data_IF_700267244097
#
_entry.id   IF_700267244097
#
_cell.length_a   1.000
_cell.length_b   1.000
_cell.length_c   1.000
_cell.angle_alpha   90.00
_cell.angle_beta   90.00
_cell.angle_gamma   90.00
#
_symmetry.space_group_name_H-M   'P 1'
#
loop_
_entity.id
_entity.type
_entity.pdbx_description
1 polymer ?
#
# COMPACT_ATOMS: atom_id res chain seq x y z
N UNK A 1 -1.08 -20.50 10.25
CA UNK A 1 -2.22 -19.61 9.66
C UNK A 1 -1.45 -19.11 8.14
N UNK A 2 -0.42 -18.96 7.75
CA UNK A 2 0.33 -19.05 6.22
C UNK A 2 -0.31 -20.26 5.44
N UNK A 3 -0.52 -21.46 5.93
CA UNK A 3 -1.41 -22.42 5.28
C UNK A 3 -2.12 -22.29 5.18
N UNK A 4 -2.99 -21.54 6.08
CA UNK A 4 -4.35 -21.40 5.71
C UNK A 4 -4.98 -20.45 4.86
N UNK A 5 -4.06 -19.21 4.49
CA UNK A 5 -4.14 -18.29 3.44
C UNK A 5 -3.90 -19.16 2.01
N UNK A 6 -2.81 -19.94 2.02
CA UNK A 6 -2.37 -20.74 1.14
C UNK A 6 -3.87 -21.51 0.43
N UNK A 7 -3.90 -22.58 1.38
CA UNK A 7 -5.14 -23.56 1.28
C UNK A 7 -6.13 -22.76 0.47
N UNK A 8 -6.57 -21.32 0.90
CA UNK A 8 -8.09 -20.96 0.23
C UNK A 8 -8.05 -20.18 -0.81
N UNK A 9 -6.89 -19.65 -1.19
CA UNK A 9 -6.09 -19.25 -2.27
C UNK A 9 -5.96 -20.49 -3.38
N UNK A 10 -5.49 -21.36 -3.02
CA UNK A 10 -5.18 -23.06 -4.01
C UNK A 10 -6.97 -23.84 -3.85
N UNK A 11 -7.32 -23.17 -3.15
CA UNK A 11 -8.86 -23.78 -3.22
C UNK A 11 -9.17 -23.18 -4.51
N UNK A 12 -9.19 -21.64 -4.30
CA UNK A 12 -10.17 -21.12 -5.38
C UNK A 12 -9.45 -20.98 -6.70
N UNK A 13 -8.52 -21.11 -6.55
CA UNK A 13 -7.21 -21.22 -8.15
C UNK A 13 -7.70 -22.92 -8.46
N UNK A 14 -7.40 -23.56 -7.79
CA UNK A 14 -7.48 -24.85 -8.64
C UNK A 14 -8.66 -25.72 -9.46
N UNK A 15 -8.49 -25.89 -10.55
CA UNK A 15 -9.49 -26.32 -11.42
C UNK A 15 -9.67 -27.97 -11.32
N UNK A 16 -8.80 -28.43 -10.91
CA UNK A 16 -8.71 -30.36 -10.42
C UNK A 16 -10.19 -30.47 -9.74
N UNK A 17 -10.39 -29.86 -8.66
CA UNK A 17 -11.85 -30.31 -7.67
C UNK A 17 -13.32 -29.85 -8.31
N UNK A 18 -13.48 -29.44 -9.37
CA UNK A 18 -14.71 -29.12 -9.98
C UNK A 18 -15.32 -30.15 -10.64
N UNK A 19 -15.13 -31.21 -10.61
CA UNK A 19 -16.12 -32.60 -10.98
C UNK A 19 -16.63 -33.48 -9.63
N UNK A 20 -16.02 -33.47 -8.93
CA UNK A 20 -16.14 -33.98 -7.74
C UNK A 20 -16.39 -33.02 -6.42
N UNK A 21 -16.74 -31.77 -6.57
CA UNK A 21 -17.46 -30.67 -5.68
C UNK A 21 -18.62 -30.41 -5.98
N UNK A 22 -19.62 -31.06 -7.40
CA UNK A 22 -20.90 -30.66 -7.89
C UNK A 22 -21.37 -30.88 -6.64
N UNK A 23 -21.10 -31.96 -5.81
CA UNK A 23 -22.07 -32.93 -4.91
C UNK A 23 -21.97 -32.59 -3.56
N UNK A 24 -21.59 -31.62 -3.62
CA UNK A 24 -21.68 -30.73 -1.93
C UNK A 24 -22.31 -29.33 -2.17
N UNK A 25 -23.65 -29.02 -1.62
CA UNK A 25 -24.00 -27.57 -1.79
C UNK A 25 -23.45 -26.51 -1.22
N UNK A 26 -22.73 -26.16 -2.26
CA UNK A 26 -22.02 -24.80 -1.37
C UNK A 26 -22.87 -23.85 -1.78
N UNK A 27 -23.40 -22.86 -0.72
CA UNK A 27 -24.03 -21.79 -0.68
C UNK A 27 -23.33 -20.46 -2.08
N UNK A 28 -24.49 -19.94 -2.50
CA UNK A 28 -24.11 -18.86 -3.37
C UNK A 28 -22.75 -17.68 -2.91
N UNK A 29 -22.41 -17.74 -1.35
CA UNK A 29 -21.69 -16.63 -1.03
C UNK A 29 -20.47 -17.43 -1.13
N UNK A 30 -20.32 -18.85 -1.29
CA UNK A 30 -19.01 -19.58 -1.24
C UNK A 30 -18.14 -19.36 -2.58
N UNK A 31 -19.17 -19.10 -3.60
CA UNK A 31 -19.09 -19.30 -5.21
C UNK A 31 -18.08 -17.07 -4.77
N UNK A 32 -19.13 -16.49 -4.86
CA UNK A 32 -18.45 -15.33 -4.69
C UNK A 32 -17.06 -14.82 -4.17
N UNK A 33 -17.03 -15.32 -2.96
CA UNK A 33 -15.49 -15.50 -2.10
C UNK A 33 -14.75 -16.07 -2.98
N UNK A 34 -15.21 -17.22 -3.82
CA UNK A 34 -13.75 -17.98 -4.86
C UNK A 34 -13.71 -16.76 -5.94
N UNK A 35 -14.77 -16.29 -6.98
CA UNK A 35 -14.67 -15.29 -7.84
C UNK A 35 -13.65 -14.41 -7.35
N UNK A 36 -13.82 -13.48 -6.45
CA UNK A 36 -13.26 -12.35 -5.85
C UNK A 36 -11.75 -12.98 -5.23
N UNK A 37 -11.40 -14.41 -5.01
CA UNK A 37 -10.19 -14.11 -4.60
C UNK A 37 -9.57 -15.43 -6.05
N UNK A 38 -10.26 -14.97 -7.21
CA UNK A 38 -9.57 -15.34 -8.22
C UNK A 38 -8.61 -13.91 -8.74
N UNK A 39 -9.66 -13.12 -8.88
CA UNK A 39 -9.32 -12.00 -9.12
C UNK A 39 -8.38 -11.02 -8.43
N UNK A 40 -8.19 -11.49 -7.24
CA UNK A 40 -7.61 -10.73 -6.55
C UNK A 40 -5.95 -11.30 -6.32
N UNK A 41 -6.02 -12.90 -6.60
CA UNK A 41 -4.85 -13.70 -6.54
C UNK A 41 -4.07 -13.22 -8.41
N UNK A 42 -4.79 -12.95 -9.27
CA UNK A 42 -4.19 -12.58 -10.47
C UNK A 42 -3.94 -11.30 -10.55
N UNK A 43 -4.12 -9.93 -9.57
CA UNK A 43 -3.82 -8.72 -9.35
C UNK A 43 -2.16 -8.42 -8.83
N UNK A 44 -1.48 -7.32 -9.57
CA UNK A 44 -0.06 -7.34 -9.05
C UNK A 44 -0.37 -6.82 -7.59
N UNK A 45 0.62 -7.08 -6.83
CA UNK A 45 1.11 -6.64 -5.58
C UNK A 45 0.95 -5.39 -5.63
N UNK A 46 1.85 -3.98 -6.45
CA UNK A 46 1.29 -3.06 -6.86
C UNK A 46 0.03 -2.07 -6.80
N UNK A 47 -0.95 -2.91 -7.17
CA UNK A 47 -2.07 -2.47 -7.55
C UNK A 47 -3.39 -2.58 -6.66
N UNK A 48 -2.69 -3.75 -5.33
CA UNK A 48 -3.03 -4.02 -4.15
C UNK A 48 -2.51 -3.29 -3.00
N UNK A 49 -1.98 -1.69 -3.40
CA UNK A 49 -1.30 -0.74 -2.67
C UNK A 49 -0.19 -1.84 -2.37
N UNK A 50 0.45 -2.87 -2.20
CA UNK A 50 1.96 -2.98 -1.75
C UNK A 50 2.77 -2.47 -2.50
N UNK A 51 3.63 -1.69 -2.10
CA UNK A 51 5.26 -1.54 -2.93
C UNK A 51 4.90 -0.47 -3.66
N UNK A 52 3.62 -0.12 -3.64
CA UNK A 52 3.74 1.70 -4.53
C UNK A 52 4.46 2.69 -3.91
N UNK A 53 4.89 3.88 -4.37
CA UNK A 53 5.78 4.70 -4.07
C UNK A 53 5.25 5.92 -2.85
N UNK A 54 4.23 5.70 -3.14
CA UNK A 54 3.00 6.16 -2.08
C UNK A 54 2.95 5.29 -0.51
N UNK A 55 3.27 4.20 -0.29
CA UNK A 55 3.19 2.92 0.37
C UNK A 55 4.19 2.18 0.37
N UNK A 56 6.05 2.12 -0.48
CA UNK A 56 7.19 1.45 0.49
C UNK A 56 7.14 1.53 2.07
N UNK A 57 6.77 0.66 2.83
CA UNK A 57 7.17 0.78 4.11
C UNK A 57 8.70 1.04 4.14
N UNK A 58 8.96 1.98 4.61
CA UNK A 58 10.49 2.31 5.01
C UNK A 58 11.16 1.27 5.41
N UNK A 59 11.89 0.55 4.75
CA UNK A 59 12.52 -0.77 5.44
C UNK A 59 14.12 -0.10 6.06
N UNK A 60 14.26 -1.00 7.12
CA UNK A 60 15.18 -0.53 8.24
C UNK A 60 16.31 -1.52 7.62
N UNK A 61 17.17 -1.04 7.09
CA UNK A 61 18.74 -1.51 6.86
C UNK A 61 19.55 -1.62 7.52
N UNK A 62 20.48 -2.65 7.79
CA UNK A 62 21.86 -2.79 8.42
C UNK A 62 23.19 -2.95 7.82
N UNK A 63 23.77 -2.44 7.43
CA UNK A 63 25.45 -2.83 7.13
C UNK A 63 25.68 -4.57 7.23
N UNK A 64 26.78 -5.24 6.83
CA UNK A 64 26.42 -6.41 7.21
C UNK A 64 27.73 -6.31 8.64
N UNK A 65 28.63 -5.47 8.48
CA UNK A 65 29.67 -5.25 9.92
C UNK A 65 29.35 -4.29 11.10
N UNK A 66 28.29 -4.23 11.05
CA UNK A 66 27.51 -3.14 12.36
C UNK A 66 27.10 -4.39 13.08
N UNK A 67 27.48 -4.27 14.61
CA UNK A 67 27.36 -4.95 15.99
C UNK A 67 26.05 -5.76 15.93
N UNK A 68 25.76 -6.31 16.40
CA UNK A 68 24.70 -7.70 16.67
C UNK A 68 23.79 -6.56 17.60
N UNK A 69 24.38 -6.12 18.56
CA UNK A 69 23.91 -5.06 19.73
C UNK A 69 22.97 -4.30 19.45
N UNK A 70 23.71 -3.80 18.15
CA UNK A 70 23.29 -2.10 17.48
C UNK A 70 21.92 -2.34 16.78
N UNK A 71 22.29 -3.36 16.12
CA UNK A 71 20.92 -4.00 15.03
C UNK A 71 19.80 -4.27 15.88
N UNK A 72 19.82 -5.41 16.92
CA UNK A 72 18.94 -5.36 17.96
C UNK A 72 17.98 -3.65 18.57
N UNK A 73 18.99 -2.73 18.51
CA UNK A 73 18.83 -1.23 19.24
C UNK A 73 17.57 -1.10 17.92
N UNK A 74 18.48 -0.72 16.62
CA UNK A 74 16.88 -0.74 15.31
C UNK A 74 15.92 -1.17 15.25
N UNK A 75 16.72 -2.54 15.34
CA UNK A 75 15.06 -3.67 15.41
C UNK A 75 13.63 -3.36 16.44
N UNK A 76 14.17 -2.93 18.07
CA UNK A 76 13.23 -2.35 19.01
C UNK A 76 12.76 -0.61 18.78
N UNK A 77 13.62 -0.16 17.94
CA UNK A 77 13.34 1.48 18.08
C UNK A 77 12.49 1.77 16.67
N UNK A 78 12.71 0.89 15.83
CA UNK A 78 11.84 0.89 14.46
C UNK A 78 10.15 0.28 14.73
N UNK A 79 10.53 -1.11 15.89
CA UNK A 79 9.39 -1.63 15.73
C UNK A 79 9.21 -2.86 14.43
N UNK A 80 10.15 -2.98 14.04
CA UNK A 80 10.06 -3.74 12.77
C UNK A 80 10.45 -5.24 13.45
N UNK A 81 9.61 -6.39 12.48
CA UNK A 81 9.98 -7.72 12.51
C UNK A 81 11.19 -8.26 12.16
N UNK A 82 11.77 -7.38 11.34
CA UNK A 82 12.95 -8.15 10.19
C UNK A 82 13.79 -6.45 10.08
N UNK A 83 14.95 -6.50 9.51
CA UNK A 83 16.37 -5.73 9.29
C UNK A 83 16.56 -6.54 8.02
N UNK A 84 16.63 -5.52 6.61
CA UNK A 84 17.77 -5.89 5.56
C UNK A 84 19.06 -5.82 6.02
N UNK A 85 19.58 -6.76 5.78
CA UNK A 85 21.04 -6.66 5.94
C UNK A 85 21.55 -6.67 4.71
N UNK A 86 22.56 -5.41 3.97
CA UNK A 86 22.64 -4.87 2.97
C UNK A 86 24.25 -4.69 2.82
N UNK A 87 24.77 -4.39 1.42
CA UNK A 87 26.40 -4.43 1.43
C UNK A 87 26.29 -2.79 1.12
N UNK A 88 27.71 -2.33 1.20
CA UNK A 88 27.65 -0.96 0.81
C UNK A 88 27.21 -0.58 -0.36
N UNK A 89 26.21 -1.04 -0.69
CA UNK A 89 25.65 -0.50 -2.55
C UNK A 89 24.52 -0.72 -2.10
N UNK A 90 24.11 -0.79 -0.99
CA UNK A 90 22.62 -1.20 -0.52
C UNK A 90 22.14 -2.45 -0.88
N UNK A 91 22.80 -3.29 -1.89
CA UNK A 91 22.40 -4.67 -2.07
C UNK A 91 22.16 -5.53 -1.08
N UNK A 92 20.66 -6.37 -1.05
CA UNK A 92 19.62 -6.69 -0.67
C UNK A 92 20.90 -8.30 0.11
N UNK A 93 21.81 -8.23 1.21
CA UNK A 93 22.76 -9.66 1.24
C UNK A 93 21.67 -10.73 1.88
N UNK A 94 21.06 -10.42 2.77
CA UNK A 94 20.43 -10.98 4.10
C UNK A 94 19.33 -10.42 4.82
N UNK A 95 18.84 -10.96 5.62
CA UNK A 95 17.81 -10.86 6.57
C UNK A 95 18.20 -10.98 8.02
N UNK A 96 17.71 -10.16 8.97
CA UNK A 96 18.03 -10.19 10.48
C UNK A 96 16.44 -10.26 10.88
N UNK A 97 16.18 -11.19 11.98
CA UNK A 97 14.57 -11.76 12.32
C UNK A 97 14.48 -11.91 13.60
N UNK A 98 13.39 -11.41 14.11
CA UNK A 98 13.48 -12.43 15.82
C UNK A 98 13.41 -13.52 15.63
N UNK A 99 13.34 -14.23 14.25
CA UNK A 99 13.65 -15.81 14.17
C UNK A 99 14.74 -16.10 14.52
N UNK A 100 16.07 -15.38 14.45
CA UNK A 100 17.08 -15.83 14.23
C UNK A 100 18.15 -15.40 15.67
N UNK A 101 17.13 -14.54 16.12
CA UNK A 101 17.42 -14.28 18.01
C UNK A 101 16.98 -15.78 18.88
N UNK A 102 15.98 -16.68 18.17
CA UNK A 102 15.27 -17.24 18.78
C UNK A 102 16.14 -18.47 19.63
N UNK A 103 17.20 -18.47 19.00
CA UNK A 103 18.39 -19.34 19.49
C UNK A 103 19.59 -18.74 20.37
N UNK A 104 19.43 -17.16 20.37
CA UNK A 104 20.06 -17.01 21.41
C UNK A 104 20.07 -17.28 22.98
N UNK A 105 20.38 -17.66 23.78
CA UNK A 105 20.23 -18.09 25.24
C UNK A 105 21.39 -16.81 25.88
N UNK A 106 21.05 -17.01 27.20
CA UNK A 106 21.76 -16.06 28.49
C UNK A 106 22.83 -16.65 28.05
N UNK A 107 23.55 -17.78 27.74
CA UNK A 107 25.06 -17.91 27.83
C UNK A 107 25.61 -17.60 26.72
N UNK A 108 24.90 -17.11 25.50
CA UNK A 108 25.53 -16.51 24.48
C UNK A 108 25.93 -15.32 24.35
N UNK A 109 26.30 -14.19 25.29
CA UNK A 109 26.54 -13.21 25.97
C UNK A 109 27.78 -12.44 24.45
N UNK A 110 28.69 -13.14 24.45
CA UNK A 110 29.72 -13.27 23.33
C UNK A 110 28.78 -12.89 22.19
N UNK A 111 28.05 -13.30 21.56
CA UNK A 111 27.50 -13.12 20.20
C UNK A 111 26.96 -12.27 19.78
N UNK A 112 26.76 -11.54 21.02
CA UNK A 112 26.19 -10.00 20.83
C UNK A 112 26.81 -8.47 20.61
N UNK A 113 28.20 -9.21 20.73
CA UNK A 113 29.50 -8.43 20.34
C UNK A 113 29.87 -8.75 18.33
N UNK A 114 29.60 -9.41 18.32
CA UNK A 114 29.47 -10.32 16.86
C UNK A 114 28.91 -9.41 15.78
N UNK A 115 29.05 -9.11 14.47
CA UNK A 115 29.31 -8.33 13.27
C UNK A 115 28.21 -9.04 13.02
N UNK A 116 27.38 -8.92 12.30
CA UNK A 116 25.59 -9.01 12.03
C UNK A 116 25.93 -10.13 10.96
N UNK A 117 26.86 -9.87 10.34
CA UNK A 117 27.34 -11.15 9.25
C UNK A 117 27.41 -12.16 9.65
N UNK A 118 28.63 -12.11 10.73
CA UNK A 118 29.39 -13.23 11.50
C UNK A 118 27.87 -13.67 12.48
N UNK A 119 27.78 -13.06 13.12
CA UNK A 119 26.22 -13.71 13.38
C UNK A 119 25.86 -14.69 12.93
N UNK A 120 25.26 -13.90 11.44
CA UNK A 120 24.68 -15.22 10.51
C UNK A 120 25.08 -16.22 10.52
N UNK A 121 26.45 -16.05 10.02
CA UNK A 121 27.62 -17.38 9.55
C UNK A 121 27.89 -18.35 10.71
N UNK A 122 28.07 -17.93 12.00
CA UNK A 122 28.37 -18.50 13.25
C UNK A 122 27.64 -19.38 13.90
N UNK A 123 26.51 -18.70 13.51
CA UNK A 123 25.33 -20.03 14.60
C UNK A 123 24.52 -20.77 13.88
N UNK A 124 25.38 -22.09 12.86
CA UNK A 124 24.40 -23.24 12.66
C UNK A 124 23.80 -23.24 12.04
N UNK A 125 23.34 -22.33 10.88
CA UNK A 125 22.41 -22.47 9.15
C UNK A 125 23.35 -22.71 8.42
N UNK A 126 23.79 -23.52 8.39
CA UNK A 126 23.92 -24.61 7.48
C UNK A 126 22.94 -24.56 5.95
N UNK A 127 21.82 -24.13 6.19
CA UNK A 127 20.77 -23.92 5.57
C UNK A 127 19.85 -22.73 5.72
N UNK A 128 20.45 -21.64 6.08
CA UNK A 128 19.47 -20.56 5.96
C UNK A 128 19.21 -20.38 4.48
N UNK A 129 18.07 -20.26 4.28
CA UNK A 129 18.01 -19.85 2.72
C UNK A 129 17.68 -18.33 2.57
N UNK A 130 18.54 -18.30 1.41
CA UNK A 130 18.95 -16.68 0.93
C UNK A 130 17.30 -15.88 1.32
N UNK A 131 17.26 -14.98 1.21
CA UNK A 131 16.17 -13.62 1.48
C UNK A 131 15.25 -13.87 0.37
N UNK A 132 14.00 -14.44 0.60
CA UNK A 132 12.94 -14.31 -0.39
C UNK A 132 12.84 -12.76 -1.44
N UNK A 133 13.03 -12.79 -2.38
CA UNK A 133 13.05 -11.49 -3.48
C UNK A 133 12.08 -11.48 -4.50
N UNK A 134 10.95 -10.80 -4.52
CA UNK A 134 10.06 -10.44 -5.49
C UNK A 134 10.30 -8.76 -6.04
N UNK A 135 9.74 -8.85 -7.79
CA UNK A 135 9.95 -7.50 -8.24
C UNK A 135 8.65 -6.73 -7.74
N UNK A 136 8.29 -5.56 -8.43
CA UNK A 136 6.99 -4.52 -7.84
C UNK A 136 6.55 -5.38 -8.61
N UNK A 137 6.20 -5.97 -9.82
CA UNK A 137 5.27 -6.56 -10.92
C UNK A 137 4.93 -7.40 -10.33
N UNK A 138 5.17 -8.23 -9.40
CA UNK A 138 4.73 -9.83 -8.90
C UNK A 138 3.14 -9.90 -8.88
N UNK A 139 2.27 -10.73 -9.08
CA UNK A 139 1.37 -11.45 -8.85
C UNK A 139 1.31 -11.67 -7.09
N UNK A 140 0.07 -11.30 -6.75
CA UNK A 140 -0.40 -11.68 -5.34
C UNK A 140 -0.28 -13.29 -4.95
N UNK A 141 -0.85 -14.08 -5.85
CA UNK A 141 -0.53 -16.09 -6.57
C UNK A 141 0.77 -15.74 -5.82
N UNK A 142 1.34 -15.38 -7.02
CA UNK A 142 3.09 -15.86 -7.19
C UNK A 142 4.27 -15.60 -5.38
N UNK A 143 3.68 -14.53 -5.03
CA UNK A 143 4.12 -14.03 -3.81
C UNK A 143 3.54 -15.11 -2.76
N UNK A 144 2.06 -15.41 -2.95
CA UNK A 144 1.87 -16.07 -1.22
C UNK A 144 2.70 -17.39 -1.74
N UNK A 145 2.84 -17.83 -3.10
CA UNK A 145 3.48 -19.24 -3.25
C UNK A 145 4.76 -19.36 -2.63
N UNK A 146 5.00 -18.27 -3.27
CA UNK A 146 6.77 -18.02 -2.23
C UNK A 146 6.53 -18.40 -1.37
N UNK A 147 5.74 -17.48 -0.30
CA UNK A 147 6.29 -17.30 1.19
C UNK A 147 5.48 -18.88 1.70
N UNK A 148 4.82 -20.13 1.10
CA UNK A 148 4.00 -21.11 1.15
C UNK A 148 4.98 -22.34 0.88
N UNK A 149 5.44 -22.17 -0.50
CA UNK A 149 7.02 -22.87 -0.49
C UNK A 149 8.36 -22.49 0.73
N UNK A 150 8.36 -21.28 1.25
CA UNK A 150 9.04 -21.12 2.09
C UNK A 150 8.62 -21.96 3.44
N UNK A 151 7.53 -22.22 3.66
CA UNK A 151 7.47 -22.70 4.73
C UNK A 151 7.72 -24.09 5.14
N UNK A 152 7.76 -24.83 3.60
CA UNK A 152 8.31 -26.17 4.00
C UNK A 152 9.80 -26.61 4.12
N UNK A 153 11.07 -25.65 3.98
CA UNK A 153 11.99 -25.50 4.26
C UNK A 153 12.81 -24.69 5.78
N UNK A 154 12.22 -23.19 5.58
CA UNK A 154 12.17 -22.50 7.03
C UNK A 154 10.99 -21.44 6.69
N UNK A 155 10.60 -21.71 7.65
CA UNK A 155 8.95 -20.50 7.89
C UNK A 155 9.39 -18.99 8.03
N UNK A 156 9.55 -18.75 6.76
CA UNK A 156 9.57 -17.08 6.26
C UNK A 156 8.40 -16.38 6.33
N UNK A 157 8.23 -15.34 7.28
CA UNK A 157 6.85 -14.44 6.91
C UNK A 157 6.57 -12.70 6.33
N UNK A 158 8.00 -12.73 5.68
CA UNK A 158 7.51 -11.74 4.96
C UNK A 158 8.74 -12.11 3.51
N UNK A 159 8.71 -10.81 2.28
CA UNK A 159 9.13 -11.07 1.32
C UNK A 159 9.84 -9.63 0.72
N UNK A 160 11.39 -9.45 0.61
CA UNK A 160 11.62 -8.39 0.01
C UNK A 160 11.24 -8.03 -1.30
N UNK A 161 10.65 -6.83 -1.32
CA UNK A 161 10.80 -6.20 -2.78
C UNK A 161 11.89 -5.32 -3.59
N UNK A 162 12.39 -5.87 -4.39
CA UNK A 162 13.46 -5.53 -4.98
C UNK A 162 13.82 -4.83 -6.29
N UNK A 163 14.21 -3.82 -6.58
CA UNK A 163 14.78 -3.09 -7.69
C UNK A 163 15.58 -4.58 -8.75
N UNK A 164 15.41 -4.12 -9.94
CA UNK A 164 16.61 -5.05 -11.54
C UNK A 164 17.99 -4.95 -10.96
N UNK A 165 18.60 -4.04 -9.66
CA UNK A 165 19.80 -4.32 -8.81
C UNK A 165 19.73 -4.72 -7.92
N UNK A 166 18.81 -5.82 -7.53
CA UNK A 166 18.77 -6.09 -6.14
C UNK A 166 18.65 -5.79 -4.64
N UNK A 167 18.96 -4.23 -5.14
CA UNK A 167 18.40 -3.64 -3.55
C UNK A 167 17.02 -3.47 -3.13
N UNK A 168 17.04 -3.36 -2.02
CA UNK A 168 15.86 -3.55 -0.85
C UNK A 168 15.15 -2.53 -1.09
N UNK A 169 13.78 -2.17 -1.86
CA UNK A 169 13.25 -0.82 -1.85
C UNK A 169 12.02 -1.25 -1.42
N UNK A 170 11.35 -2.31 -0.71
CA UNK A 170 10.37 -2.81 0.42
C UNK A 170 10.36 -3.89 0.94
N UNK A 171 9.19 -4.24 1.73
CA UNK A 171 8.54 -5.45 2.51
C UNK A 171 7.38 -5.79 2.64
N UNK A 172 6.97 -6.77 2.00
CA UNK A 172 5.72 -7.54 2.23
C UNK A 172 5.93 -8.30 3.08
N UNK A 173 5.00 -8.06 4.31
CA UNK A 173 4.94 -9.15 5.08
C UNK A 173 3.43 -10.27 5.33
N UNK A 174 3.77 -11.08 6.21
CA UNK A 174 2.21 -11.94 6.21
C UNK A 174 1.28 -11.35 6.46
N UNK A 175 0.99 -10.44 7.40
CA UNK A 175 0.53 -9.16 8.25
C UNK A 175 -0.79 -8.20 6.57
N UNK A 176 0.20 -8.01 6.05
CA UNK A 176 -0.08 -7.45 4.52
C UNK A 176 -1.22 -8.29 3.61
N UNK A 177 -0.50 -9.48 3.51
CA UNK A 177 -1.53 -10.65 3.08
C UNK A 177 -2.59 -10.76 3.83
N UNK A 178 -2.81 -10.78 5.35
CA UNK A 178 -4.07 -11.30 6.01
C UNK A 178 -4.79 -9.61 5.96
N UNK A 179 -4.15 -8.71 5.80
CA UNK A 179 -4.63 -7.73 5.42
C UNK A 179 -5.46 -7.49 4.14
N UNK A 180 -4.87 -7.81 3.05
CA UNK A 180 -5.50 -8.06 1.54
C UNK A 180 -6.61 -9.21 1.52
N UNK A 181 -6.69 -10.61 2.38
CA UNK A 181 -7.61 -10.98 2.37
C UNK A 181 -8.89 -10.63 3.29
N UNK A 182 -8.85 -10.29 4.54
CA UNK A 182 -9.40 -9.44 5.16
C UNK A 182 -10.53 -8.19 4.52
N UNK A 183 -9.71 -7.55 3.60
CA UNK A 183 -9.96 -6.15 3.14
C UNK A 183 -10.92 -6.69 1.62
N UNK A 184 -10.32 -7.37 0.70
CA UNK A 184 -11.13 -7.57 0.20
C UNK A 184 -12.22 -8.36 -0.33
N UNK A 185 -12.34 -9.30 0.66
CA UNK A 185 -13.43 -10.56 0.62
C UNK A 185 -14.74 -9.31 1.06
N UNK A 186 -15.17 -9.04 0.12
CA UNK A 186 -16.70 -8.13 0.59
C UNK A 186 -17.67 -8.49 -0.56
N UNK A 187 -18.58 -9.32 0.18
CA UNK A 187 -19.53 -10.13 -1.56
C UNK A 187 -20.24 -9.17 -2.46
N UNK A 188 -20.09 -9.34 -3.87
CA UNK A 188 -21.04 -8.90 -4.79
C UNK A 188 -21.90 -9.45 -4.72
N UNK A 189 -23.09 -9.70 -4.14
CA UNK A 189 -24.42 -10.48 -3.50
C UNK A 189 -25.14 -10.46 -5.09
N UNK A 190 -25.55 -11.53 -5.55
CA UNK A 190 -25.93 -11.25 -7.01
C UNK A 190 -27.22 -11.36 -7.54
N UNK A 191 -28.18 -10.79 -6.20
CA UNK A 191 -29.44 -10.84 -6.28
C UNK A 191 -29.81 -9.62 -5.53
N UNK A 192 -29.24 -8.39 -4.99
CA UNK A 192 -30.01 -7.47 -5.32
C UNK A 192 -29.04 -5.87 -5.40
N UNK A 193 -29.36 -5.51 -6.37
CA UNK A 193 -29.13 -4.42 -7.22
C UNK A 193 -28.79 -3.38 -6.63
N UNK A 194 -27.92 -3.63 -5.38
CA UNK A 194 -27.91 -2.28 -4.22
C UNK A 194 -26.21 -2.49 -4.32
N UNK A 195 -25.40 -2.03 -4.82
CA UNK A 195 -24.09 -2.60 -4.68
C UNK A 195 -23.56 -2.12 -3.21
N UNK A 196 -22.82 -2.63 -2.41
CA UNK A 196 -23.14 -2.35 -1.09
C UNK A 196 -22.21 -1.23 -0.78
N UNK A 197 -22.27 -0.50 -0.04
CA UNK A 197 -22.08 1.27 0.69
C UNK A 197 -21.14 1.16 1.55
N UNK A 198 -20.09 1.00 1.15
CA UNK A 198 -18.97 0.66 2.41
C UNK A 198 -18.73 2.39 2.81
N UNK A 199 -19.05 3.27 2.96
CA UNK A 199 -19.26 4.22 3.96
C UNK A 199 -19.16 5.13 2.90
N UNK A 200 -18.44 6.63 3.51
CA UNK A 200 -18.07 7.89 2.89
C UNK A 200 -16.94 8.42 2.99
N UNK A 201 -16.28 8.96 1.93
CA UNK A 201 -15.18 9.43 1.93
C UNK A 201 -15.06 10.98 1.78
N UNK A 202 -14.24 11.87 2.68
CA UNK A 202 -14.07 13.41 2.54
C UNK A 202 -12.77 13.97 2.44
N UNK A 203 -12.65 14.35 1.07
CA UNK A 203 -11.22 14.46 0.72
C UNK A 203 -11.43 16.26 0.81
N UNK A 204 -10.65 16.77 1.49
CA UNK A 204 -9.90 18.50 1.69
C UNK A 204 -8.57 18.71 1.20
N UNK A 205 -8.60 19.38 0.50
CA UNK A 205 -7.57 19.82 0.00
C UNK A 205 -6.93 20.75 0.77
N UNK A 206 -5.57 21.55 1.22
CA UNK A 206 -5.28 21.91 2.37
C UNK A 206 -4.34 23.34 1.52
N UNK A 207 -3.30 22.64 1.62
CA UNK A 207 -1.98 23.45 1.07
C UNK A 207 -0.84 23.39 -0.23
N UNK A 208 -0.71 23.44 -0.58
CA UNK A 208 0.47 23.59 -1.90
C UNK A 208 1.76 23.51 -1.59
N UNK A 209 3.02 23.12 -2.03
CA UNK A 209 4.29 23.53 -1.72
C UNK A 209 4.92 22.77 -2.78
N UNK A 210 6.30 23.08 -2.89
CA UNK A 210 7.26 22.87 -4.30
C UNK A 210 7.20 23.30 -5.78
N UNK A 211 6.22 23.96 -5.82
CA UNK A 211 5.51 23.73 -7.34
C UNK A 211 6.67 24.70 -8.11
N UNK A 212 6.85 23.91 -8.99
CA UNK A 212 7.49 24.73 -10.17
C UNK A 212 7.73 25.69 -10.65
N UNK A 213 8.06 26.81 -10.43
CA UNK A 213 8.20 28.29 -10.90
C UNK A 213 8.16 28.22 -12.44
N UNK A 214 6.87 28.66 -13.47
CA UNK A 214 6.57 28.75 -13.78
C UNK A 214 7.48 29.74 -15.02
N UNK A 215 7.89 29.79 -16.30
CA UNK A 215 8.89 30.81 -16.91
C UNK A 215 7.96 31.75 -17.45
N UNK A 216 6.93 31.96 -16.84
CA UNK A 216 6.46 33.39 -17.32
C UNK A 216 6.91 34.54 -16.86
N UNK A 217 7.32 35.63 -17.44
CA UNK A 217 7.82 37.01 -17.18
C UNK A 217 6.64 37.65 -16.39
N UNK A 218 5.78 37.43 -16.61
CA UNK A 218 3.89 37.88 -15.86
C UNK A 218 4.05 37.43 -14.55
N UNK A 219 4.80 37.76 -13.67
CA UNK A 219 4.16 37.37 -12.29
C UNK A 219 3.28 38.34 -12.05
N UNK A 220 2.37 38.47 -11.64
CA UNK A 220 1.39 39.33 -10.33
C UNK A 220 0.31 38.37 -10.18
N UNK A 221 -0.49 37.13 -10.65
CA UNK A 221 -1.19 36.67 -9.78
C UNK A 221 -1.32 35.12 -10.71
N UNK A 222 -0.94 34.42 -9.93
CA UNK A 222 -1.42 32.63 -10.00
C UNK A 222 -2.44 32.83 -9.12
N UNK A 223 -3.19 31.81 -10.00
CA UNK A 223 -4.64 31.32 -9.49
C UNK A 223 -5.34 29.97 -8.97
N UNK A 224 -4.45 29.19 -8.38
CA UNK A 224 -4.42 27.97 -8.69
C UNK A 224 -5.41 27.43 -7.82
N UNK A 225 -5.95 26.14 -8.11
CA UNK A 225 -7.16 25.71 -7.59
C UNK A 225 -6.81 24.00 -7.97
N UNK A 226 -7.95 23.53 -6.94
CA UNK A 226 -7.57 21.69 -6.94
C UNK A 226 -8.71 20.97 -7.76
N UNK A 227 -9.02 20.34 -8.70
CA UNK A 227 -9.74 19.44 -9.22
C UNK A 227 -9.67 18.32 -8.20
N UNK A 228 -10.48 17.35 -7.78
CA UNK A 228 -11.09 16.42 -7.10
C UNK A 228 -11.74 15.56 -8.05
N UNK A 229 -11.31 14.15 -8.68
CA UNK A 229 -12.12 13.25 -9.18
C UNK A 229 -11.99 12.47 -8.93
N UNK A 230 -13.69 11.83 -8.25
CA UNK A 230 -13.90 10.33 -8.31
C UNK A 230 -14.52 9.64 -9.03
N UNK A 231 -14.22 8.06 -9.73
CA UNK A 231 -14.59 7.53 -10.35
C UNK A 231 -15.93 7.66 -10.42
N UNK A 232 -16.60 7.48 -12.02
CA UNK A 232 -17.68 7.61 -12.23
C UNK A 232 -18.48 9.55 -11.94
N UNK A 233 -17.52 9.93 -11.45
CA UNK A 233 -18.19 11.60 -11.26
C UNK A 233 -17.54 12.67 -11.96
N UNK A 234 -17.96 13.85 -11.72
CA UNK A 234 -17.53 14.90 -12.40
C UNK A 234 -16.79 15.70 -11.48
N UNK A 235 -15.60 16.43 -12.26
CA UNK A 235 -14.39 16.50 -11.84
C UNK A 235 -14.57 17.88 -10.82
N UNK A 236 -14.74 17.76 -9.50
CA UNK A 236 -15.24 18.97 -8.51
C UNK A 236 -13.89 19.69 -8.32
N UNK A 237 -13.87 20.92 -8.26
CA UNK A 237 -12.71 22.20 -7.85
C UNK A 237 -13.09 22.74 -6.56
N UNK A 238 -11.68 23.48 -6.39
CA UNK A 238 -12.02 24.07 -4.86
C UNK A 238 -11.93 25.67 -5.73
N UNK A 239 -12.37 26.84 -4.65
CA UNK A 239 -12.03 27.87 -5.64
C UNK A 239 -11.02 28.23 -5.77
N UNK A 240 -10.86 28.99 -6.51
CA UNK A 240 -9.59 29.56 -7.31
C UNK A 240 -9.68 30.97 -6.15
N UNK A 241 -8.20 31.23 -5.60
CA UNK A 241 -7.74 32.17 -4.53
C UNK A 241 -6.57 33.12 -5.03
N UNK A 242 -6.03 34.39 -5.10
CA UNK A 242 -4.78 34.95 -5.59
C UNK A 242 -4.25 34.33 -4.91
N UNK A 243 -2.90 34.31 -5.44
CA UNK A 243 -1.54 34.30 -5.31
C UNK A 243 -0.77 35.04 -3.73
N UNK A 244 -1.52 35.90 -3.53
CA UNK A 244 -1.63 36.78 -1.94
C UNK A 244 -2.61 35.90 -0.77
N UNK A 245 -3.12 35.04 -1.46
CA UNK A 245 -3.33 34.23 -0.11
C UNK A 245 -2.86 33.00 0.09
N UNK A 246 -1.68 32.25 1.48
CA UNK A 246 -1.99 31.14 1.80
C UNK A 246 -2.25 30.46 2.49
N UNK A 247 -3.00 29.61 1.97
CA UNK A 247 -2.79 28.54 0.87
C UNK A 247 -3.36 29.47 -0.47
N UNK A 248 -2.62 29.05 -1.49
CA UNK A 248 -3.25 29.96 -3.19
C UNK A 248 -4.70 29.06 -3.37
N UNK A 249 -4.91 28.29 -2.54
CA UNK A 249 -6.51 28.50 -2.92
C UNK A 249 -7.30 28.33 -1.61
N UNK A 250 -8.39 28.23 -1.83
CA UNK A 250 -9.99 27.99 -0.31
C UNK A 250 -9.97 26.65 -0.32
N UNK A 251 -9.54 26.01 1.06
CA UNK A 251 -9.89 24.82 1.43
C UNK A 251 -11.32 24.56 1.24
N UNK A 252 -11.53 23.53 0.71
CA UNK A 252 -12.99 22.70 0.24
C UNK A 252 -12.53 21.41 0.71
N UNK A 253 -13.71 20.92 1.12
CA UNK A 253 -13.87 19.27 1.41
C UNK A 253 -15.38 19.23 0.60
N UNK A 254 -14.52 17.94 -0.61
CA UNK A 254 -15.48 16.84 -1.30
C UNK A 254 -15.95 15.84 -0.37
N UNK A 255 -17.39 15.40 -0.69
CA UNK A 255 -17.92 14.24 -0.10
C UNK A 255 -18.00 13.41 -0.77
N UNK A 256 -17.98 12.11 -1.14
CA UNK A 256 -18.08 11.04 -1.99
C UNK A 256 -18.71 9.63 -0.92
N UNK A 257 -19.76 9.17 -1.88
CA UNK A 257 -19.97 7.81 -1.19
C UNK A 257 -19.28 6.67 -2.21
N UNK A 258 -18.86 5.95 -1.57
CA UNK A 258 -17.47 4.44 -1.87
C UNK A 258 -18.62 3.37 -1.40
N UNK A 259 -18.67 2.34 -2.75
CA UNK A 259 -18.88 1.24 -3.22
C UNK A 259 -18.01 0.40 -3.49
N UNK A 260 -18.76 -0.81 -3.21
CA UNK A 260 -17.63 -1.76 -3.96
C UNK A 260 -17.09 -1.96 -5.13
N UNK A 261 -17.89 -0.96 -6.33
CA UNK A 261 -17.44 -0.90 -7.61
C UNK A 261 -16.00 0.02 -7.55
N UNK A 262 -16.14 0.75 -7.13
CA UNK A 262 -15.21 1.94 -7.05
C UNK A 262 -13.94 1.00 -6.86
N UNK A 263 -14.04 0.32 -5.97
CA UNK A 263 -12.12 -1.03 -5.14
C UNK A 263 -11.51 -0.96 -6.80
N UNK A 264 -10.64 -0.89 -6.12
CA UNK A 264 -9.60 -1.16 -7.68
C UNK A 264 -9.20 0.33 -8.34
N UNK A 265 -10.27 1.13 -8.31
CA UNK A 265 -9.89 2.75 -9.19
C UNK A 265 -9.63 3.73 -7.94
N UNK A 266 -8.57 4.62 -8.93
CA UNK A 266 -8.44 5.73 -8.16
C UNK A 266 -8.90 7.41 -8.03
N UNK A 267 -8.87 7.60 -7.02
CA UNK A 267 -9.44 9.02 -6.66
C UNK A 267 -8.02 9.89 -7.18
N UNK A 268 -8.60 10.60 -8.32
CA UNK A 268 -7.34 11.57 -8.91
C UNK A 268 -7.33 12.97 -8.50
N UNK A 269 -6.61 13.37 -7.89
CA UNK A 269 -6.15 14.67 -7.38
C UNK A 269 -5.35 15.65 -8.81
N UNK A 270 -5.93 16.70 -9.27
CA UNK A 270 -5.25 17.72 -10.11
C UNK A 270 -5.11 19.08 -9.35
N UNK A 271 -3.76 19.59 -9.66
CA UNK A 271 -3.59 20.60 -9.48
C UNK A 271 -3.49 21.66 -10.80
N UNK A 272 -4.37 22.63 -10.60
CA UNK A 272 -4.55 23.69 -11.95
C UNK A 272 -4.11 25.24 -12.17
N UNK A 273 -3.39 25.87 -12.59
CA UNK A 273 -3.39 27.46 -12.94
C UNK A 273 -3.91 28.00 -13.52
N UNK A 274 -5.00 28.70 -13.06
CA UNK A 274 -6.34 29.23 -14.32
C UNK A 274 -5.66 30.39 -14.32
N UNK A 275 -5.39 30.58 -15.66
CA UNK A 275 -5.08 31.78 -16.84
C UNK A 275 -6.31 32.58 -16.77
N UNK A 276 -5.85 33.55 -16.14
CA UNK A 276 -6.95 35.24 -16.46
C UNK A 276 -7.11 35.84 -17.85
N UNK A 277 -6.17 35.26 -18.71
CA UNK A 277 -5.83 36.27 -19.89
C UNK A 277 -5.87 35.79 -20.82
N UNK A 278 -6.01 34.57 -21.00
CA UNK A 278 -5.94 33.55 -21.94
C UNK A 278 -7.54 33.04 -22.44
N UNK A 279 -8.03 32.90 -23.70
CA UNK A 279 -9.39 32.03 -23.92
C UNK A 279 -8.73 30.35 -23.87
N UNK A 280 -7.72 29.96 -23.62
CA UNK A 280 -7.06 28.57 -23.29
C UNK A 280 -7.70 27.98 -22.13
N UNK A 281 -7.39 26.55 -22.34
CA UNK A 281 -7.20 25.63 -20.78
C UNK A 281 -6.82 26.26 -19.99
N UNK A 282 -7.44 25.93 -18.76
CA UNK A 282 -6.35 26.04 -17.68
C UNK A 282 -5.34 24.83 -17.63
N UNK A 283 -4.33 25.29 -17.58
CA UNK A 283 -2.74 24.99 -17.30
C UNK A 283 -2.98 23.89 -16.21
N UNK A 284 -2.80 22.60 -16.22
CA UNK A 284 -2.58 21.47 -15.44
C UNK A 284 -1.09 21.52 -14.99
N UNK A 285 -0.57 21.70 -13.59
CA UNK A 285 0.80 21.43 -13.27
C UNK A 285 1.21 20.24 -12.63
N UNK A 286 0.05 19.32 -12.35
CA UNK A 286 0.39 17.82 -11.79
C UNK A 286 -1.09 17.37 -11.90
N UNK A 287 -0.79 15.95 -11.25
CA UNK A 287 -1.99 15.28 -10.37
C UNK A 287 -1.20 13.95 -9.82
N UNK A 288 -2.19 13.63 -9.12
CA UNK A 288 -1.67 12.51 -8.30
C UNK A 288 -3.18 11.46 -7.99
N UNK A 289 -2.49 10.39 -8.17
CA UNK A 289 -3.41 9.53 -7.68
C UNK A 289 -3.70 8.38 -6.64
N UNK A 290 -4.64 8.29 -5.75
CA UNK A 290 -4.87 7.56 -4.75
C UNK A 290 -5.85 6.17 -4.70
N UNK A 291 -5.42 5.69 -4.45
CA UNK A 291 -6.03 4.36 -4.62
C UNK A 291 -7.20 4.15 -3.27
N UNK A 292 -8.33 3.59 -4.04
CA UNK A 292 -9.80 3.72 -2.97
C UNK A 292 -9.64 2.51 -2.52
N UNK A 293 -8.88 1.47 -2.51
CA UNK A 293 -9.36 0.51 -2.10
C UNK A 293 -8.48 0.11 -0.72
N UNK A 294 -7.22 1.51 -0.79
CA UNK A 294 -6.12 1.85 0.30
C UNK A 294 -7.09 2.41 1.70
N UNK A 295 -7.98 3.65 0.99
CA UNK A 295 -8.91 4.60 1.70
C UNK A 295 -10.00 3.60 2.22
N UNK A 296 -10.53 2.21 1.84
CA UNK A 296 -11.14 1.76 2.68
C UNK A 296 -10.61 0.81 3.23
N UNK A 297 -9.55 0.81 3.32
CA UNK A 297 -8.66 -0.18 4.39
C UNK A 297 -7.80 0.63 5.69
N UNK A 298 -8.49 1.64 5.77
CA UNK A 298 -8.01 2.82 6.61
C UNK A 298 -6.69 2.93 6.37
N UNK A 299 -6.16 3.45 5.30
CA UNK A 299 -5.16 4.18 5.16
C UNK A 299 -3.85 3.25 5.36
N UNK A 300 -3.85 1.64 5.38
CA UNK A 300 -2.63 0.98 5.15
C UNK A 300 -2.63 0.55 6.87
N UNK A 301 -3.61 1.46 7.57
CA UNK A 301 -3.63 0.54 9.12
C UNK A 301 -4.60 -0.17 9.32
N UNK A 302 -5.04 -0.96 8.62
CA UNK A 302 -6.09 -1.97 8.25
C UNK A 302 -7.40 -1.57 9.19
N UNK A 303 -8.69 -2.25 8.98
CA UNK A 303 -9.73 -2.10 9.38
C UNK A 303 -9.66 -1.96 11.38
N UNK A 304 -8.89 -1.00 11.81
CA UNK A 304 -9.12 -0.29 13.33
C UNK A 304 -10.67 -0.48 13.13
N UNK A 305 -10.86 -0.97 14.60
CA UNK A 305 -12.72 -0.87 15.45
C UNK A 305 -13.05 0.42 15.15
N UNK A 306 -12.27 1.45 14.92
CA UNK A 306 -12.81 2.76 14.66
C UNK A 306 -13.73 3.17 13.36
N UNK A 307 -15.05 3.94 13.26
CA UNK A 307 -16.03 3.87 12.38
C UNK A 307 -15.47 4.98 11.74
N UNK A 308 -14.17 5.86 12.11
CA UNK A 308 -13.93 7.07 11.61
C UNK A 308 -12.36 7.10 11.26
N UNK A 309 -11.80 7.14 10.30
CA UNK A 309 -10.58 7.28 9.88
C UNK A 309 -10.02 8.55 9.73
N UNK A 310 -8.83 8.88 9.55
CA UNK A 310 -8.36 10.07 8.67
C UNK A 310 -6.70 9.70 8.99
N UNK A 311 -6.61 10.59 7.95
CA UNK A 311 -5.15 10.68 7.53
C UNK A 311 -4.85 12.07 6.80
N UNK A 312 -3.38 12.84 7.25
CA UNK A 312 -3.18 13.65 6.36
C UNK A 312 -1.99 13.63 5.87
N UNK A 313 -2.01 13.93 5.02
CA UNK A 313 -0.30 13.53 4.26
C UNK A 313 -0.03 14.66 2.74
N UNK A 314 0.94 14.44 2.97
CA UNK A 314 1.51 15.30 1.60
C UNK A 314 1.40 14.46 0.33
N UNK A 315 0.55 14.61 -0.91
CA UNK A 315 0.92 14.21 -1.62
C UNK A 315 1.58 14.47 -2.65
N UNK A 316 2.51 13.46 -3.54
CA UNK A 316 2.97 13.95 -4.64
C UNK A 316 2.90 14.82 -5.78
N UNK A 317 2.47 15.63 -6.54
CA UNK A 317 2.23 15.15 -7.73
C UNK A 317 3.05 14.88 -8.89
N UNK A 318 3.18 14.64 -10.02
CA UNK A 318 3.33 13.98 -11.23
C UNK A 318 3.15 14.97 -12.11
N UNK A 319 3.19 15.32 -13.28
CA UNK A 319 3.29 15.69 -14.46
C UNK A 319 2.75 14.56 -15.54
N UNK A 320 1.87 14.67 -16.44
CA UNK A 320 1.39 13.70 -16.90
C UNK A 320 2.18 13.00 -18.19
N UNK A 321 3.02 14.10 -18.68
CA UNK A 321 3.78 13.69 -19.70
C UNK A 321 5.44 13.69 -18.82
N UNK A 322 5.85 13.77 -18.02
CA UNK A 322 6.72 13.44 -17.32
C UNK A 322 6.91 12.05 -17.05
N UNK A 323 7.86 11.44 -18.06
CA UNK A 323 8.31 10.11 -17.81
C UNK A 323 9.52 9.93 -16.55
N UNK A 324 9.74 11.25 -16.55
CA UNK A 324 11.21 10.72 -15.67
C UNK A 324 11.31 10.99 -14.31
N UNK A 325 9.69 10.51 -13.90
CA UNK A 325 9.46 10.19 -12.28
C UNK A 325 9.93 11.27 -11.49
N UNK A 326 10.15 12.44 -12.01
CA UNK A 326 10.56 14.07 -10.98
C UNK A 326 9.21 14.76 -9.98
N UNK A 327 8.81 14.66 -9.28
CA UNK A 327 8.06 15.09 -8.73
C UNK A 327 7.71 17.31 -8.57
N UNK A 328 6.50 17.44 -9.32
CA UNK A 328 6.04 18.85 -9.81
C UNK A 328 5.93 19.38 -8.57
N UNK A 329 5.33 18.94 -7.44
CA UNK A 329 5.05 19.63 -6.38
C UNK A 329 4.20 18.79 -5.22
N UNK A 330 4.10 19.31 -4.62
CA UNK A 330 3.30 18.63 -3.41
C UNK A 330 1.82 19.08 -2.84
N UNK A 331 0.72 18.06 -2.63
CA UNK A 331 -0.43 18.77 -1.75
C UNK A 331 -0.70 18.12 -0.41
N UNK A 332 -0.77 18.84 0.23
CA UNK A 332 -1.04 18.37 1.55
C UNK A 332 -2.90 18.03 1.80
N UNK A 333 -3.34 17.14 1.26
CA UNK A 333 -4.70 16.28 1.34
C UNK A 333 -5.09 15.97 2.88
N UNK A 334 -6.32 16.06 3.48
CA UNK A 334 -6.68 15.15 4.72
C UNK A 334 -8.11 14.73 4.06
N UNK A 335 -7.92 13.08 4.36
CA UNK A 335 -8.44 12.30 3.88
C UNK A 335 -9.14 11.74 4.94
N UNK A 336 -11.03 11.44 5.21
CA UNK A 336 -11.83 11.41 6.32
C UNK A 336 -12.56 10.47 5.97
N UNK A 337 -12.51 9.17 6.07
CA UNK A 337 -13.50 7.85 5.54
C UNK A 337 -13.73 7.43 7.17
N UNK A 338 -15.42 7.40 6.61
CA UNK A 338 -16.18 6.94 7.88
C UNK A 338 -17.18 5.80 6.83
N UNK A 339 -16.84 4.62 7.71
CA UNK A 339 -17.50 3.08 7.49
C UNK A 339 -18.94 3.24 7.72
N UNK A 340 -19.66 2.82 6.95
CA UNK A 340 -20.76 2.65 7.11
C UNK A 340 -21.20 1.27 8.67
N UNK A 341 -21.76 1.43 9.09
CA UNK A 341 -22.00 0.20 10.36
C UNK A 341 -22.74 -1.17 9.71
N UNK A 342 -21.98 -1.66 9.24
CA UNK A 342 -22.99 -3.45 9.28
C UNK A 342 -23.16 -3.71 10.39
N UNK A 343 -23.71 -3.19 11.48
CA UNK A 343 -24.41 -4.07 12.31
C UNK A 343 -26.07 -4.41 11.82
N UNK A 344 -26.20 -5.18 12.32
CA UNK A 344 -27.26 -6.28 11.99
C UNK A 344 -28.59 -5.27 12.23
N UNK A 345 -29.79 -5.64 10.58
CA UNK A 345 -30.91 -5.33 11.23
C UNK A 345 -31.40 -6.48 12.62
N UNK A 346 -31.61 -5.70 13.50
CA UNK A 346 -32.38 -6.09 14.42
C UNK A 346 -33.68 -5.04 13.46
N UNK A 347 -34.34 -5.22 12.80
CA UNK A 347 -36.14 -4.84 13.14
C UNK A 347 -36.37 -6.01 12.38
N UNK A 348 -37.43 -6.63 13.21
CA UNK A 348 -38.70 -7.74 12.96
C UNK A 348 -38.28 -9.04 12.77
#
# INVERSE_FOLDING_TARGET
>A
MTCFVFLILHWATSTVNMLEQRQIMFTQRLWLLRDDLIRISSTQLRELGIGSELFEKSIVAVEADVAVIDALKYFMSANVSVLAVVDKMGLLINSFSGTDLRRLTHMDHSALVLTVGEFIDRKNYPDKPDPLRIKKECMLLDAIDMIADSQKTRPMHHLWMCDVTSRAGGLVSLTDFMRIFSTYHLPVHPQSFDVPDLGSLSVTAMLVRHVAATKSRHRTQRCLFVGVRFPGQSMMRTPAAPDNENPSFRTSSFTFKIDASHLGRNLTLYLYDKRKFFFGPDKLIGQAEVDIAWIANGFGKGVAAQLIQEVKRWIPLHHPNNSAGGSVGEILVRLVYARRNHIAGEDI
#
